data_IF_305863987434
#
_entry.id   IF_305863987434
#
_cell.length_a   1.000
_cell.length_b   1.000
_cell.length_c   1.000
_cell.angle_alpha   90.00
_cell.angle_beta   90.00
_cell.angle_gamma   90.00
#
_symmetry.space_group_name_H-M   'P 1'
#
loop_
_entity.id
_entity.type
_entity.pdbx_description
1 polymer ?
#
# COMPACT_ATOMS: atom_id res chain seq x y z
N UNK A 1 -38.94 3.85 -16.91
CA UNK A 1 -37.92 3.01 -17.84
C UNK A 1 -36.54 3.34 -17.61
N UNK A 2 -35.94 2.51 -16.88
CA UNK A 2 -34.70 2.39 -16.56
C UNK A 2 -33.45 2.53 -17.61
N UNK A 3 -32.78 3.98 -17.45
CA UNK A 3 -31.56 4.29 -18.68
C UNK A 3 -30.16 3.85 -18.33
N UNK A 4 -29.52 2.73 -18.64
CA UNK A 4 -27.97 2.78 -18.46
C UNK A 4 -27.60 3.25 -19.74
N UNK A 5 -26.94 4.43 -19.40
CA UNK A 5 -25.59 5.50 -20.36
C UNK A 5 -23.89 5.01 -19.76
N UNK A 6 -23.65 4.60 -21.06
CA UNK A 6 -22.34 4.37 -20.66
C UNK A 6 -21.32 5.33 -21.82
N UNK A 7 -20.41 6.00 -21.35
CA UNK A 7 -19.22 6.69 -21.64
C UNK A 7 -18.22 6.40 -21.83
N UNK A 8 -17.64 6.59 -22.96
CA UNK A 8 -16.65 6.72 -23.15
C UNK A 8 -15.32 7.84 -23.96
N UNK A 9 -14.25 7.84 -23.04
CA UNK A 9 -13.58 9.68 -23.05
C UNK A 9 -14.73 10.91 -22.80
N UNK A 10 -15.81 10.37 -22.04
CA UNK A 10 -16.74 11.71 -22.01
C UNK A 10 -17.95 11.29 -22.96
N UNK A 11 -17.74 10.46 -23.65
CA UNK A 11 -18.89 10.58 -25.29
C UNK A 11 -20.09 9.17 -24.83
N UNK A 12 -21.13 9.28 -25.02
CA UNK A 12 -22.26 8.85 -24.86
C UNK A 12 -21.90 7.60 -25.93
N UNK A 13 -22.19 6.45 -25.62
CA UNK A 13 -21.93 5.38 -26.70
C UNK A 13 -22.99 4.65 -27.25
N UNK A 14 -23.36 3.93 -28.51
CA UNK A 14 -24.59 3.44 -28.68
C UNK A 14 -24.63 1.71 -28.25
N UNK A 15 -25.70 1.38 -27.63
CA UNK A 15 -25.72 0.10 -27.23
C UNK A 15 -26.70 -0.41 -28.05
N UNK A 16 -26.88 -2.24 -27.60
CA UNK A 16 -28.20 -3.25 -28.07
C UNK A 16 -28.66 -3.03 -27.21
N UNK A 17 -30.06 -2.89 -27.36
CA UNK A 17 -31.35 -2.84 -26.52
C UNK A 17 -31.88 -3.82 -25.54
N UNK A 18 -31.04 -4.90 -25.74
CA UNK A 18 -31.02 -6.35 -24.44
C UNK A 18 -29.86 -7.04 -24.11
N UNK A 19 -28.99 -6.21 -24.18
CA UNK A 19 -27.92 -6.92 -23.64
C UNK A 19 -27.39 -6.80 -21.91
N UNK A 20 -26.80 -7.69 -21.60
CA UNK A 20 -26.84 -7.95 -20.33
C UNK A 20 -25.42 -7.81 -20.29
N UNK A 21 -24.93 -6.77 -18.83
CA UNK A 21 -23.72 -6.44 -18.98
C UNK A 21 -23.61 -7.25 -17.37
N UNK A 22 -22.61 -6.89 -16.52
CA UNK A 22 -22.46 -7.07 -15.27
C UNK A 22 -21.80 -6.65 -14.61
N UNK A 23 -21.35 -6.00 -13.44
CA UNK A 23 -20.46 -5.23 -12.77
C UNK A 23 -19.76 -6.42 -11.58
N UNK A 24 -18.59 -5.94 -10.92
CA UNK A 24 -18.34 -6.53 -9.46
C UNK A 24 -17.36 -5.33 -9.22
N UNK A 25 -17.75 -4.81 -7.58
CA UNK A 25 -16.84 -4.04 -6.90
C UNK A 25 -16.86 -4.85 -5.70
N UNK A 26 -15.28 -4.78 -5.37
CA UNK A 26 -14.24 -5.48 -4.20
C UNK A 26 -14.20 -4.47 -3.62
N UNK A 27 -14.26 -4.38 -2.21
CA UNK A 27 -13.80 -3.96 -0.82
C UNK A 27 -11.92 -3.65 -0.82
N UNK A 28 -11.38 -2.42 -1.18
CA UNK A 28 -10.09 -2.41 -0.97
C UNK A 28 -9.82 -2.58 0.24
N UNK A 29 -9.87 -1.83 1.59
CA UNK A 29 -9.88 -2.18 2.73
C UNK A 29 -9.69 -3.22 3.27
N UNK A 30 -10.55 -3.70 2.96
CA UNK A 30 -9.89 -6.08 3.80
C UNK A 30 -9.05 -6.26 2.94
N UNK A 31 -7.95 -6.40 1.70
CA UNK A 31 -7.11 -7.08 1.34
C UNK A 31 -5.73 -6.79 1.07
N UNK A 32 -5.11 -7.91 1.22
CA UNK A 32 -3.39 -7.30 1.87
C UNK A 32 -2.38 -7.98 0.31
N UNK A 33 -2.99 -8.60 -0.72
CA UNK A 33 -2.22 -9.37 -1.72
C UNK A 33 -2.20 -7.39 -2.97
N UNK A 34 -1.37 -7.57 -3.66
CA UNK A 34 -1.19 -6.57 -4.67
C UNK A 34 -2.30 -6.87 -5.38
N UNK A 35 -2.95 -8.21 -6.00
CA UNK A 35 -3.66 -8.58 -7.40
C UNK A 35 -4.95 -8.19 -6.78
N UNK A 36 -5.19 -7.99 -5.27
CA UNK A 36 -6.32 -7.76 -5.03
C UNK A 36 -6.61 -6.41 -4.83
N UNK A 37 -6.10 -5.70 -5.34
CA UNK A 37 -6.60 -3.98 -5.48
C UNK A 37 -7.20 -3.76 -6.67
N UNK A 38 -7.48 -4.68 -7.48
CA UNK A 38 -8.27 -5.04 -8.95
C UNK A 38 -10.32 -4.95 -7.86
N UNK A 39 -10.38 -3.67 -7.88
CA UNK A 39 -11.42 -2.91 -7.02
C UNK A 39 -12.82 -3.57 -7.80
N UNK A 40 -12.91 -3.02 -8.74
CA UNK A 40 -14.09 -3.04 -9.97
C UNK A 40 -13.88 -3.71 -11.25
N UNK A 41 -14.46 -4.96 -11.57
CA UNK A 41 -14.16 -5.19 -12.88
C UNK A 41 -15.95 -4.93 -13.54
N UNK A 42 -15.74 -4.49 -14.97
CA UNK A 42 -17.27 -4.75 -15.72
C UNK A 42 -17.17 -5.27 -16.89
N UNK A 43 -17.79 -6.54 -17.11
CA UNK A 43 -18.21 -7.47 -19.02
C UNK A 43 -19.52 -6.08 -19.21
N UNK A 44 -18.71 -5.45 -19.91
CA UNK A 44 -19.81 -4.67 -21.03
C UNK A 44 -20.23 -5.46 -22.02
N UNK A 45 -21.53 -5.61 -22.60
CA UNK A 45 -22.03 -6.02 -23.74
C UNK A 45 -20.96 -5.56 -25.08
N UNK A 46 -20.50 -6.66 -26.09
CA UNK A 46 -20.07 -5.89 -27.22
C UNK A 46 -20.80 -4.68 -27.93
N UNK A 47 -19.75 -3.21 -28.27
CA UNK A 47 -20.34 -2.34 -28.64
C UNK A 47 -20.40 -2.27 -30.00
N UNK A 48 -22.04 -2.20 -30.87
CA UNK A 48 -22.32 -2.29 -32.12
C UNK A 48 -21.30 -1.25 -32.89
N UNK A 49 -20.80 -1.94 -33.93
CA UNK A 49 -19.92 -0.74 -35.41
C UNK A 49 -21.27 0.06 -36.18
N UNK A 50 -21.65 1.28 -34.80
CA UNK A 50 -22.58 2.17 -35.49
C UNK A 50 -21.45 3.37 -35.75
N UNK A 51 -21.77 4.23 -36.56
CA UNK A 51 -20.96 5.73 -36.87
C UNK A 51 -20.39 6.02 -35.59
N UNK A 52 -21.71 6.22 -34.79
CA UNK A 52 -20.82 7.34 -33.10
C UNK A 52 -19.99 6.00 -32.56
N UNK A 53 -19.80 4.75 -32.39
CA UNK A 53 -18.95 4.53 -31.73
C UNK A 53 -17.37 4.03 -32.58
N UNK A 54 -17.98 3.92 -33.74
CA UNK A 54 -16.78 4.13 -34.45
C UNK A 54 -15.98 5.15 -34.78
N UNK A 55 -16.90 6.83 -34.57
CA UNK A 55 -16.13 7.87 -34.44
C UNK A 55 -14.98 8.58 -32.92
N UNK A 56 -15.88 7.41 -31.95
CA UNK A 56 -15.30 7.05 -30.59
C UNK A 56 -14.39 6.56 -30.70
N UNK A 57 -14.23 5.21 -31.30
CA UNK A 57 -13.08 4.40 -31.20
C UNK A 57 -12.32 5.04 -32.54
N UNK A 58 -12.16 5.57 -32.70
CA UNK A 58 -10.95 6.19 -34.19
C UNK A 58 -11.12 5.03 -35.39
N UNK A 59 -12.07 4.67 -35.93
CA UNK A 59 -12.39 3.31 -36.52
C UNK A 59 -11.15 2.36 -36.98
N UNK A 60 -10.99 1.83 -35.52
CA UNK A 60 -10.00 0.95 -35.02
C UNK A 60 -10.17 -0.59 -36.00
N UNK A 61 -11.46 -0.67 -35.59
CA UNK A 61 -12.37 -1.88 -36.90
C UNK A 61 -11.95 -2.00 -38.42
N UNK A 62 -11.03 -1.28 -38.79
CA UNK A 62 -10.77 -1.32 -39.95
C UNK A 62 -9.13 -1.69 -40.14
N UNK A 63 -8.89 -2.88 -41.00
CA UNK A 63 -7.81 -3.75 -40.44
C UNK A 63 -6.74 -3.13 -40.91
N UNK A 64 -6.54 -1.89 -41.96
CA UNK A 64 -5.29 -1.41 -42.30
C UNK A 64 -4.91 -0.33 -41.61
N UNK A 65 -5.82 0.10 -40.57
CA UNK A 65 -4.81 1.10 -39.71
C UNK A 65 -4.28 0.10 -37.93
N UNK A 66 -3.14 0.22 -38.01
CA UNK A 66 -2.91 -0.04 -37.15
C UNK A 66 -2.90 0.20 -35.54
N UNK A 67 -2.80 0.03 -35.10
CA UNK A 67 -2.85 0.78 -33.26
C UNK A 67 -2.47 0.19 -32.57
N UNK A 68 -1.84 1.11 -31.25
CA UNK A 68 -2.02 0.28 -29.91
C UNK A 68 -2.69 -0.19 -29.93
N UNK A 69 -3.02 -0.92 -28.36
CA UNK A 69 -4.11 -1.69 -27.56
C UNK A 69 -4.69 -0.16 -27.06
N UNK A 70 -5.80 0.28 -27.38
CA UNK A 70 -6.35 1.53 -26.63
C UNK A 70 -7.02 1.39 -25.90
N UNK A 71 -7.02 2.40 -24.83
CA UNK A 71 -7.46 2.61 -23.43
C UNK A 71 -8.16 3.60 -23.53
N UNK A 72 -9.17 3.93 -22.74
CA UNK A 72 -10.25 4.86 -22.79
C UNK A 72 -10.87 5.00 -21.57
N UNK A 73 -11.05 6.16 -21.52
CA UNK A 73 -11.43 6.81 -19.99
C UNK A 73 -13.37 6.06 -20.29
N UNK A 74 -13.87 5.62 -19.09
CA UNK A 74 -14.87 4.46 -19.07
C UNK A 74 -15.57 4.89 -17.96
N UNK A 75 -17.28 5.50 -18.05
CA UNK A 75 -17.90 5.96 -16.97
C UNK A 75 -19.28 4.97 -17.29
N UNK A 76 -19.91 4.97 -16.54
CA UNK A 76 -21.19 4.00 -16.61
C UNK A 76 -22.70 4.87 -15.29
N UNK A 77 -23.65 5.41 -16.21
CA UNK A 77 -24.46 5.76 -15.46
C UNK A 77 -25.58 5.03 -15.49
N UNK A 78 -26.22 4.61 -14.41
CA UNK A 78 -27.77 4.62 -14.13
C UNK A 78 -28.75 5.76 -13.75
N UNK A 79 -29.75 5.67 -14.62
CA UNK A 79 -30.66 6.79 -14.35
C UNK A 79 -30.04 8.22 -13.99
N UNK A 80 -28.78 8.48 -14.57
CA UNK A 80 -28.26 9.69 -14.48
C UNK A 80 -27.35 9.74 -12.90
N UNK A 81 -27.08 8.50 -12.43
CA UNK A 81 -26.17 8.40 -11.24
C UNK A 81 -25.23 7.64 -11.99
N UNK A 82 -24.00 8.03 -11.28
CA UNK A 82 -22.42 7.55 -11.73
C UNK A 82 -22.12 6.26 -10.89
N UNK A 83 -22.66 5.15 -11.55
CA UNK A 83 -22.61 3.95 -10.92
C UNK A 83 -21.09 2.90 -10.78
N UNK A 84 -20.37 3.79 -11.87
CA UNK A 84 -18.97 2.55 -12.02
C UNK A 84 -18.13 3.85 -12.82
N UNK A 85 -16.83 3.36 -12.66
CA UNK A 85 -15.55 4.32 -13.69
C UNK A 85 -14.56 3.85 -13.45
N UNK A 86 -13.46 3.94 -14.88
CA UNK A 86 -12.31 2.98 -14.83
C UNK A 86 -12.07 3.27 -16.37
N UNK A 87 -11.28 2.19 -16.77
CA UNK A 87 -10.50 2.67 -17.90
C UNK A 87 -10.89 1.10 -18.70
N UNK A 88 -11.51 1.70 -20.41
CA UNK A 88 -11.59 0.36 -20.75
C UNK A 88 -10.65 0.13 -21.57
N UNK A 89 -10.39 -1.09 -21.65
CA UNK A 89 -9.39 -1.73 -22.60
C UNK A 89 -9.75 -2.01 -23.77
N UNK A 90 -9.47 -1.70 -24.98
CA UNK A 90 -10.26 -2.66 -26.04
C UNK A 90 -9.93 -4.19 -26.25
N UNK A 91 -10.07 -5.29 -26.14
CA UNK A 91 -9.83 -6.35 -25.93
C UNK A 91 -9.51 -7.66 -27.59
N UNK A 92 -10.53 -6.88 -27.86
CA UNK A 92 -11.26 -7.63 -29.36
C UNK A 92 -12.47 -6.65 -30.01
N UNK A 93 -12.31 -7.17 -31.70
CA UNK A 93 -13.75 -6.53 -32.17
C UNK A 93 -13.75 -8.12 -32.97
N UNK A 94 -14.75 -8.34 -33.17
CA UNK A 94 -15.84 -9.38 -33.73
C UNK A 94 -16.80 -8.88 -34.68
N UNK A 95 -17.53 -9.83 -35.20
CA UNK A 95 -18.49 -9.57 -36.12
C UNK A 95 -19.96 -9.09 -34.92
N UNK A 96 -19.71 -8.86 -33.23
CA UNK A 96 -20.93 -8.94 -32.67
C UNK A 96 -20.35 -7.15 -32.22
N UNK A 97 -19.41 -6.54 -32.48
CA UNK A 97 -18.83 -5.38 -32.23
C UNK A 97 -17.66 -5.08 -31.35
N UNK A 98 -17.40 -3.97 -30.62
CA UNK A 98 -15.79 -3.79 -29.53
C UNK A 98 -16.28 -4.28 -28.48
N UNK A 99 -15.24 -5.16 -28.32
CA UNK A 99 -15.46 -5.89 -27.09
C UNK A 99 -14.49 -5.00 -26.09
N UNK A 100 -14.98 -4.43 -24.58
CA UNK A 100 -14.46 -3.66 -23.97
C UNK A 100 -13.93 -4.64 -22.68
N UNK A 101 -12.86 -4.45 -22.01
CA UNK A 101 -12.92 -5.08 -20.46
C UNK A 101 -12.55 -4.13 -19.32
N UNK A 102 -13.45 -3.62 -18.45
CA UNK A 102 -12.88 -2.56 -17.62
C UNK A 102 -12.32 -3.11 -16.55
N UNK A 103 -11.34 -2.04 -16.43
CA UNK A 103 -10.30 -2.83 -15.63
C UNK A 103 -10.15 -1.45 -14.65
N UNK A 104 -10.04 -1.44 -13.37
CA UNK A 104 -9.44 -0.40 -12.59
C UNK A 104 -7.74 -1.09 -12.23
N UNK A 105 -6.92 -0.86 -13.39
CA UNK A 105 -5.64 -1.40 -13.54
C UNK A 105 -4.59 -0.35 -12.05
N UNK A 106 -4.61 -1.03 -10.84
CA UNK A 106 -3.45 -0.60 -9.58
C UNK A 106 -2.22 -0.55 -10.37
N UNK A 107 -2.34 -1.27 -11.59
CA UNK A 107 -1.54 -1.61 -12.53
C UNK A 107 -0.76 -0.87 -13.13
N UNK A 108 -1.69 0.27 -13.37
CA UNK A 108 -0.81 1.56 -14.42
C UNK A 108 -1.08 3.03 -13.46
N UNK A 109 -1.56 2.95 -12.02
CA UNK A 109 -1.80 4.04 -11.84
C UNK A 109 -0.18 4.33 -11.30
N UNK A 110 0.76 4.24 -11.24
CA UNK A 110 2.00 4.60 -11.20
C UNK A 110 2.69 4.79 -12.25
N UNK A 111 1.96 4.54 -13.76
CA UNK A 111 2.38 4.70 -14.74
C UNK A 111 3.92 3.62 -15.04
N UNK A 112 4.66 4.31 -15.92
CA UNK A 112 6.16 3.73 -16.11
C UNK A 112 6.80 3.19 -14.98
N UNK A 113 6.87 3.81 -13.74
CA UNK A 113 7.64 3.49 -12.74
C UNK A 113 7.16 2.33 -11.72
N UNK A 114 5.92 2.04 -12.13
CA UNK A 114 5.24 1.21 -11.00
C UNK A 114 6.07 -0.03 -10.76
N UNK A 115 6.67 -0.70 -12.30
CA UNK A 115 7.60 -1.97 -12.77
C UNK A 115 9.01 -1.79 -12.07
N UNK A 116 9.40 -0.78 -12.23
CA UNK A 116 10.69 -0.17 -12.18
C UNK A 116 11.13 -0.24 -10.44
N UNK A 117 12.85 -0.71 -10.08
CA UNK A 117 12.66 -1.01 -8.45
C UNK A 117 13.18 0.68 -8.30
N UNK A 118 12.88 0.72 -6.96
CA UNK A 118 13.20 1.87 -6.53
C UNK A 118 14.59 2.33 -6.62
N UNK A 119 15.65 1.73 -6.73
CA UNK A 119 17.01 2.24 -6.59
C UNK A 119 17.52 2.07 -8.28
N UNK A 120 16.59 2.23 -9.47
CA UNK A 120 16.95 2.46 -10.70
C UNK A 120 16.05 3.36 -11.01
N UNK A 121 14.87 4.13 -10.25
CA UNK A 121 14.39 5.37 -10.84
C UNK A 121 14.96 6.48 -10.42
N UNK A 122 15.06 7.25 -11.02
CA UNK A 122 15.40 8.89 -10.96
C UNK A 122 14.94 9.69 -9.81
N UNK A 123 15.29 9.49 -8.61
CA UNK A 123 14.41 10.71 -7.51
C UNK A 123 15.14 11.85 -7.62
N UNK A 124 16.26 12.24 -8.37
CA UNK A 124 17.23 13.55 -8.28
C UNK A 124 18.26 13.03 -7.61
N UNK A 125 18.71 14.25 -6.89
CA UNK A 125 20.02 14.70 -5.86
C UNK A 125 19.64 15.62 -5.09
N UNK A 126 20.22 15.82 -3.84
CA UNK A 126 19.95 16.47 -2.87
C UNK A 126 21.49 16.89 -2.37
N UNK A 127 21.61 18.41 -2.45
CA UNK A 127 22.85 18.28 -1.71
C UNK A 127 22.91 18.57 -0.62
N UNK A 128 24.31 18.28 -0.09
CA UNK A 128 24.50 17.87 1.30
C UNK A 128 24.27 19.06 2.41
N UNK A 129 23.83 19.16 3.61
CA UNK A 129 23.76 20.49 4.03
C UNK A 129 25.41 20.70 5.08
N UNK A 130 25.84 21.98 4.97
CA UNK A 130 27.38 22.20 5.32
C UNK A 130 27.10 23.22 6.40
N UNK A 131 27.33 23.01 7.87
CA UNK A 131 27.46 21.58 8.18
C UNK A 131 26.85 20.60 8.26
N UNK A 132 27.02 19.32 8.34
CA UNK A 132 26.28 18.11 8.16
C UNK A 132 25.66 17.90 9.15
N UNK A 133 25.94 18.77 10.61
CA UNK A 133 25.08 18.61 11.67
C UNK A 133 23.85 19.26 11.39
N UNK A 134 23.62 20.60 10.67
CA UNK A 134 22.28 21.08 10.31
C UNK A 134 21.07 20.04 9.65
N UNK A 135 21.36 18.72 8.95
CA UNK A 135 20.22 17.53 8.94
C UNK A 135 19.89 17.22 10.48
N UNK A 136 20.48 17.67 11.25
CA UNK A 136 19.90 17.20 12.43
C UNK A 136 18.46 18.17 12.88
N UNK A 137 18.34 19.41 12.51
CA UNK A 137 17.66 20.32 12.82
C UNK A 137 16.53 20.55 12.06
N UNK A 138 16.69 19.65 10.53
CA UNK A 138 15.47 20.11 9.59
C UNK A 138 14.00 19.50 10.02
N UNK A 139 13.41 20.42 10.52
CA UNK A 139 11.99 19.85 11.11
C UNK A 139 11.07 19.99 9.79
N UNK A 140 10.29 19.27 9.43
CA UNK A 140 8.87 19.23 8.76
C UNK A 140 8.76 18.87 7.32
N UNK A 141 10.11 18.70 6.51
CA UNK A 141 10.20 18.20 5.52
C UNK A 141 11.29 17.62 4.90
N UNK A 142 11.96 16.35 5.48
CA UNK A 142 13.40 16.01 5.67
C UNK A 142 13.30 15.43 4.26
N UNK A 143 14.08 15.14 3.45
CA UNK A 143 14.17 14.05 2.34
C UNK A 143 14.99 12.96 3.57
N UNK A 144 16.47 13.55 3.80
CA UNK A 144 17.14 12.71 4.63
C UNK A 144 17.28 13.03 5.82
N UNK A 145 18.14 11.97 6.60
CA UNK A 145 18.76 12.54 8.37
C UNK A 145 19.88 11.53 8.15
N UNK A 146 20.39 11.49 8.93
CA UNK A 146 22.06 11.27 9.26
C UNK A 146 22.12 10.36 10.73
N UNK A 147 21.04 9.48 11.37
CA UNK A 147 21.42 8.59 12.74
C UNK A 147 22.74 7.85 12.59
N UNK A 148 23.33 8.00 14.19
CA UNK A 148 24.00 6.97 14.51
C UNK A 148 23.58 6.09 14.45
N UNK A 149 24.03 4.96 13.56
CA UNK A 149 23.57 3.23 13.75
C UNK A 149 24.74 2.79 14.65
N UNK A 150 24.68 1.52 15.27
CA UNK A 150 26.35 0.44 15.62
C UNK A 150 25.81 -0.55 14.55
N UNK A 151 26.99 -1.15 13.85
CA UNK A 151 26.69 -1.47 12.46
C UNK A 151 28.34 -2.20 12.82
N UNK A 152 29.22 -2.37 13.87
CA UNK A 152 30.47 -3.05 13.67
C UNK A 152 31.50 -3.87 13.03
N UNK A 153 29.86 -5.08 12.38
CA UNK A 153 30.30 -6.04 11.76
C UNK A 153 30.77 -5.92 10.22
N UNK A 154 29.93 -4.26 9.95
CA UNK A 154 30.49 -3.96 8.66
C UNK A 154 31.36 -2.69 8.79
N UNK A 155 30.86 -2.03 9.61
CA UNK A 155 32.22 -1.00 10.09
C UNK A 155 32.75 -0.72 10.89
N UNK A 156 33.12 -2.03 11.37
CA UNK A 156 34.28 -1.88 11.79
C UNK A 156 36.21 -1.95 11.60
N UNK A 157 36.84 -2.82 12.23
CA UNK A 157 37.78 -3.36 11.94
C UNK A 157 37.77 -4.35 11.38
N UNK A 158 37.24 -5.60 11.38
CA UNK A 158 38.01 -6.76 10.98
C UNK A 158 37.82 -6.91 9.25
N UNK A 159 38.91 -6.82 9.15
CA UNK A 159 39.40 -7.40 7.43
C UNK A 159 39.58 -6.09 6.34
N UNK A 160 39.52 -4.83 6.71
CA UNK A 160 39.45 -3.60 5.88
C UNK A 160 40.73 -2.64 6.11
N UNK A 161 40.84 -2.40 4.79
CA UNK A 161 41.62 -1.56 4.62
C UNK A 161 41.72 0.07 5.21
N UNK A 162 40.60 0.30 5.92
CA UNK A 162 40.08 1.23 6.69
C UNK A 162 39.48 0.67 8.14
N UNK A 163 39.78 1.35 8.92
CA UNK A 163 39.31 0.93 10.12
C UNK A 163 38.40 2.42 10.87
N UNK A 164 37.01 1.74 10.79
CA UNK A 164 35.95 2.66 11.62
C UNK A 164 35.69 2.60 12.42
N UNK A 165 35.11 3.20 13.47
CA UNK A 165 34.65 3.41 15.11
C UNK A 165 33.18 1.97 14.99
N UNK A 166 32.84 1.51 14.09
CA UNK A 166 31.93 0.46 14.15
C UNK A 166 30.58 0.78 14.35
N UNK A 167 30.40 2.17 14.03
CA UNK A 167 29.14 3.26 13.76
C UNK A 167 28.54 4.12 12.43
N UNK A 168 27.90 3.64 12.04
CA UNK A 168 27.54 4.55 10.76
C UNK A 168 27.22 5.94 11.63
N UNK A 169 27.20 7.37 10.65
CA UNK A 169 27.56 8.53 11.23
C UNK A 169 27.72 8.62 12.38
N UNK A 170 28.85 8.35 12.72
CA UNK A 170 29.72 8.56 14.00
C UNK A 170 29.28 9.92 14.60
N UNK A 171 29.04 10.49 15.71
CA UNK A 171 28.78 11.52 16.50
C UNK A 171 28.98 11.80 17.40
N UNK A 172 30.28 12.90 17.79
CA UNK A 172 30.43 13.39 19.15
C UNK A 172 31.27 14.98 19.30
N UNK A 173 31.17 15.08 20.42
CA UNK A 173 31.32 16.84 20.37
C UNK A 173 30.79 17.22 20.09
N UNK A 174 29.40 17.09 19.49
CA UNK A 174 28.82 18.44 18.80
C UNK A 174 28.80 18.27 17.33
N UNK A 175 29.45 17.04 16.92
CA UNK A 175 29.55 16.97 15.25
C UNK A 175 29.76 16.01 14.74
N UNK A 176 29.19 15.09 13.64
CA UNK A 176 29.46 14.04 13.10
C UNK A 176 31.46 13.82 12.79
N UNK A 177 32.09 12.92 13.16
CA UNK A 177 33.19 12.60 12.52
C UNK A 177 33.47 12.79 11.16
N UNK A 178 34.70 13.01 10.66
CA UNK A 178 35.52 13.56 9.66
C UNK A 178 35.24 12.54 8.89
N UNK A 179 36.11 11.44 9.28
CA UNK A 179 36.44 10.44 8.93
C UNK A 179 35.37 8.67 8.87
N UNK A 180 34.27 9.01 9.45
CA UNK A 180 33.38 8.05 9.53
C UNK A 180 32.56 7.83 8.24
N UNK A 181 32.13 7.26 7.90
CA UNK A 181 31.07 6.66 7.19
C UNK A 181 29.63 7.34 7.45
N UNK A 182 29.12 8.36 6.14
CA UNK A 182 27.89 9.07 5.76
C UNK A 182 27.12 8.46 5.17
N UNK A 183 25.93 7.95 5.87
CA UNK A 183 24.93 7.22 5.40
C UNK A 183 23.66 7.76 5.37
N UNK A 184 22.90 8.80 4.30
CA UNK A 184 21.70 8.75 4.50
C UNK A 184 20.67 8.03 4.90
N UNK A 185 19.21 8.86 5.88
CA UNK A 185 18.34 7.62 5.88
C UNK A 185 17.19 8.24 5.45
N UNK A 186 16.49 7.78 3.97
CA UNK A 186 15.35 8.34 3.52
C UNK A 186 13.97 8.50 4.35
N UNK A 187 13.57 9.80 4.46
CA UNK A 187 12.17 9.39 5.17
C UNK A 187 10.67 9.14 4.09
N UNK A 188 10.48 7.80 4.68
CA UNK A 188 9.23 6.99 3.78
C UNK A 188 8.07 8.46 2.96
N UNK A 189 7.81 8.91 4.20
CA UNK A 189 6.78 10.10 3.33
C UNK A 189 7.44 11.10 2.67
N UNK A 190 8.20 11.50 2.42
CA UNK A 190 9.32 11.68 1.20
C UNK A 190 9.22 11.30 0.04
N UNK A 191 9.99 9.84 0.20
CA UNK A 191 9.48 8.98 -1.02
C UNK A 191 8.69 8.85 -1.54
N UNK A 192 7.27 8.59 -0.47
CA UNK A 192 5.53 8.33 -1.25
C UNK A 192 5.34 9.77 -2.09
N UNK A 193 6.14 10.99 -1.99
CA UNK A 193 5.62 12.15 -2.43
C UNK A 193 6.71 12.07 -3.23
N UNK A 194 7.63 11.87 -3.72
CA UNK A 194 8.37 11.65 -5.07
C UNK A 194 8.09 10.76 -6.12
N UNK A 195 7.58 9.41 -5.78
CA UNK A 195 6.76 8.64 -6.31
C UNK A 195 5.20 9.09 -6.83
N UNK A 196 4.60 10.38 -5.95
CA UNK A 196 3.64 10.83 -6.48
C UNK A 196 3.84 11.65 -7.27
N UNK A 197 4.77 12.52 -7.28
CA UNK A 197 4.72 13.85 -8.20
C UNK A 197 5.60 13.06 -9.92
N UNK A 198 6.16 12.01 -9.60
CA UNK A 198 7.18 11.13 -11.16
C UNK A 198 6.13 10.67 -11.77
N UNK A 199 4.84 10.66 -10.74
CA UNK A 199 4.12 9.55 -11.65
C UNK A 199 2.82 10.58 -11.66
N UNK A 200 2.45 11.78 -11.33
CA UNK A 200 1.50 12.68 -11.36
C UNK A 200 0.49 12.53 -10.89
N UNK A 201 0.77 11.77 -10.06
CA UNK A 201 -0.58 11.51 -8.64
C UNK A 201 -0.50 12.05 -7.55
N UNK A 202 -1.58 11.89 -6.51
CA UNK A 202 -1.67 12.20 -5.41
C UNK A 202 -2.04 11.26 -4.66
N UNK A 203 -1.35 10.95 -3.67
CA UNK A 203 -1.12 10.12 -2.22
C UNK A 203 -1.53 11.37 -0.96
N UNK A 204 -2.39 10.83 -0.46
CA UNK A 204 -2.94 11.25 0.51
C UNK A 204 -3.39 10.39 1.92
N UNK A 205 -4.08 10.75 2.98
CA UNK A 205 -4.67 9.82 3.63
C UNK A 205 -4.45 10.08 5.04
N UNK A 206 -4.62 9.33 6.32
CA UNK A 206 -4.23 9.71 7.90
C UNK A 206 -2.78 8.89 7.65
N UNK A 207 -2.07 8.34 7.36
CA UNK A 207 -0.65 8.27 7.12
C UNK A 207 0.08 9.06 7.12
N UNK A 208 -0.24 10.09 6.34
CA UNK A 208 0.53 11.26 4.82
C UNK A 208 0.32 12.19 6.04
N UNK A 209 -0.58 12.00 7.34
CA UNK A 209 -0.50 13.31 7.71
C UNK A 209 -0.16 12.73 9.57
N UNK A 210 -0.08 11.58 10.03
CA UNK A 210 0.27 11.14 11.42
C UNK A 210 1.80 11.67 11.98
N UNK A 211 1.59 12.53 12.87
CA UNK A 211 3.26 12.71 13.21
C UNK A 211 4.17 11.95 13.26
N UNK A 212 3.90 10.77 14.05
CA UNK A 212 5.23 9.55 14.37
C UNK A 212 5.55 8.90 12.95
N UNK A 213 4.72 8.23 12.18
CA UNK A 213 4.44 7.85 10.73
C UNK A 213 5.47 8.83 10.07
N UNK A 214 5.10 10.44 9.96
CA UNK A 214 6.10 11.25 9.31
C UNK A 214 7.83 10.81 9.66
N UNK A 215 8.19 10.19 10.91
CA UNK A 215 9.33 10.53 11.28
C UNK A 215 10.38 8.77 11.10
N UNK A 216 9.07 8.15 10.40
CA UNK A 216 9.63 6.37 9.44
C UNK A 216 11.11 7.24 8.30
N UNK A 217 11.83 6.68 8.75
CA UNK A 217 12.83 6.45 7.96
C UNK A 217 13.76 4.73 7.26
N UNK A 218 13.99 4.99 6.34
CA UNK A 218 14.74 3.50 5.45
C UNK A 218 16.38 3.65 6.14
N UNK A 219 16.17 2.56 6.76
CA UNK A 219 18.18 1.93 7.23
C UNK A 219 18.44 1.90 5.62
N UNK A 220 19.51 1.83 5.73
CA UNK A 220 20.79 1.06 4.59
C UNK A 220 22.13 1.64 4.84
N UNK A 221 23.13 1.16 4.37
CA UNK A 221 24.19 0.67 4.76
C UNK A 221 25.14 1.38 3.56
N UNK A 222 24.78 1.83 2.80
CA UNK A 222 25.41 2.58 1.44
C UNK A 222 25.99 3.81 1.82
N UNK A 223 27.22 3.82 2.15
CA UNK A 223 28.19 4.96 2.40
C UNK A 223 27.98 6.32 1.37
N UNK A 224 28.25 7.84 1.45
CA UNK A 224 28.51 8.42 0.59
C UNK A 224 29.62 9.05 -0.28
N UNK A 225 30.70 8.33 0.24
CA UNK A 225 31.88 7.71 -0.28
C UNK A 225 32.62 9.28 -0.46
N UNK A 226 32.48 10.44 0.23
CA UNK A 226 33.21 11.68 0.14
C UNK A 226 31.89 12.51 -0.89
N UNK A 227 31.05 12.19 -1.92
CA UNK A 227 30.46 12.87 -2.29
C UNK A 227 29.58 14.29 -1.34
N UNK A 228 29.50 15.13 -2.34
CA UNK A 228 28.69 16.86 -1.63
C UNK A 228 27.25 16.24 -1.85
N UNK A 229 26.83 15.45 -2.51
CA UNK A 229 25.50 15.25 -3.01
C UNK A 229 24.91 13.64 -2.90
N UNK A 230 23.50 13.46 -2.30
CA UNK A 230 22.58 12.16 -1.94
C UNK A 230 21.85 11.86 -3.26
N UNK A 231 22.34 11.07 -4.26
CA UNK A 231 21.51 10.83 -4.60
C UNK A 231 20.86 9.76 -4.17
N UNK A 232 19.55 9.69 -4.29
CA UNK A 232 18.29 8.96 -3.57
C UNK A 232 18.10 7.93 -3.81
N UNK A 233 17.92 7.26 -5.00
CA UNK A 233 17.97 6.00 -5.40
C UNK A 233 18.85 5.00 -4.86
N UNK A 234 20.20 5.59 -4.46
CA UNK A 234 21.45 4.77 -3.87
C UNK A 234 21.28 4.26 -3.20
N UNK A 235 19.92 4.55 -2.18
CA UNK A 235 20.08 4.67 -0.65
C UNK A 235 18.36 4.02 -0.22
N UNK A 236 17.73 3.43 -1.64
CA UNK A 236 16.62 3.06 -1.43
C UNK A 236 16.89 1.10 -1.53
N UNK A 237 15.79 0.27 -1.13
CA UNK A 237 15.43 -0.64 -0.93
C UNK A 237 15.71 -1.37 -2.59
N UNK A 238 15.89 -2.32 -3.07
CA UNK A 238 15.45 -3.21 -3.58
C UNK A 238 13.92 -3.94 -3.94
N UNK A 239 13.05 -3.08 -4.11
CA UNK A 239 11.31 -3.34 -4.21
C UNK A 239 10.70 -2.30 -5.32
N UNK A 240 9.98 -2.97 -6.29
CA UNK A 240 9.12 -1.96 -7.01
C UNK A 240 8.32 -0.76 -6.37
N UNK A 241 8.38 -0.17 -6.87
CA UNK A 241 7.09 0.80 -6.03
C UNK A 241 6.11 0.57 -5.85
N UNK A 242 5.17 -0.70 -6.69
CA UNK A 242 3.74 -1.56 -5.95
C UNK A 242 4.46 -2.45 -4.57
N UNK A 243 5.24 -3.02 -4.19
CA UNK A 243 5.87 -3.77 -3.73
C UNK A 243 5.93 -2.96 -2.47
N UNK A 244 7.29 -1.56 -2.43
CA UNK A 244 7.46 -0.61 -1.34
C UNK A 244 5.86 -0.33 -0.68
N UNK A 245 4.76 0.04 -1.34
CA UNK A 245 3.75 0.20 -0.49
C UNK A 245 2.67 -0.77 -0.30
N UNK A 246 2.60 -2.21 -1.32
CA UNK A 246 1.83 -3.01 -0.52
C UNK A 246 2.62 -3.45 1.12
N UNK A 247 4.04 -3.84 0.62
CA UNK A 247 5.01 -4.14 2.12
C UNK A 247 4.78 -3.33 3.48
N UNK A 248 4.82 -2.32 3.31
CA UNK A 248 4.04 -0.81 4.18
C UNK A 248 2.76 -1.08 4.40
N UNK A 249 1.76 -1.37 3.86
CA UNK A 249 0.43 -1.54 4.24
C UNK A 249 0.82 -2.84 4.89
N UNK A 250 1.36 -3.96 4.75
CA UNK A 250 1.04 -5.01 5.69
C UNK A 250 1.66 -5.28 6.63
N UNK A 251 3.13 -3.97 6.93
CA UNK A 251 3.93 -3.85 7.95
C UNK A 251 2.76 -3.15 9.18
N UNK A 252 2.59 -2.00 8.17
CA UNK A 252 1.49 -1.03 8.99
C UNK A 252 -0.02 -1.22 9.24
N UNK A 253 -0.36 -1.36 8.47
CA UNK A 253 -1.75 -2.50 8.68
C UNK A 253 -2.88 -1.12 7.85
N UNK A 254 -2.16 -0.62 6.70
CA UNK A 254 -2.66 0.51 5.83
C UNK A 254 -3.79 -0.29 5.11
N UNK A 255 -4.81 0.77 4.83
CA UNK A 255 -5.54 0.60 3.49
C UNK A 255 -5.37 1.30 2.95
N UNK A 256 -5.18 0.94 1.51
CA UNK A 256 -4.75 1.82 0.29
C UNK A 256 -6.84 1.82 -0.61
N UNK A 257 -6.58 2.99 -0.90
CA UNK A 257 -8.14 3.32 -2.35
C UNK A 257 -7.40 3.86 -3.29
N UNK A 258 -7.80 3.26 -3.96
CA UNK A 258 -7.03 4.34 -5.56
C UNK A 258 -8.39 4.84 -5.99
N UNK A 259 -8.49 6.00 -6.47
CA UNK A 259 -9.20 6.45 -7.17
C UNK A 259 -8.61 6.79 -9.45
N UNK A 260 -8.52 6.10 -9.84
CA UNK A 260 -8.01 6.03 -11.05
C UNK A 260 -7.75 7.29 -12.09
N UNK A 261 -9.35 8.05 -11.98
CA UNK A 261 -10.03 9.05 -12.21
C UNK A 261 -9.42 9.92 -12.22
N UNK A 262 -9.21 10.13 -10.89
CA UNK A 262 -8.67 11.73 -10.30
C UNK A 262 -7.26 11.56 -9.71
N UNK A 263 -6.59 10.36 -9.92
CA UNK A 263 -4.86 10.22 -10.09
C UNK A 263 -4.73 10.21 -8.46
N UNK A 264 -5.41 9.97 -7.48
CA UNK A 264 -5.39 9.55 -6.17
C UNK A 264 -5.43 8.23 -5.66
N UNK A 265 -3.89 8.01 -4.76
CA UNK A 265 -4.04 7.23 -3.71
C UNK A 265 -4.38 7.51 -2.20
N UNK A 266 -5.48 6.97 -1.56
CA UNK A 266 -5.59 7.67 -0.14
C UNK A 266 -4.94 6.39 0.82
N UNK A 267 -4.28 6.87 1.78
CA UNK A 267 -3.40 5.35 2.54
C UNK A 267 -4.12 5.94 3.58
N UNK A 268 -4.54 5.16 4.39
CA UNK A 268 -5.57 5.50 5.79
C UNK A 268 -4.98 4.11 6.60
N UNK A 269 -4.95 4.18 8.14
CA UNK A 269 -5.00 2.99 9.05
C UNK A 269 -6.42 2.32 9.37
N UNK A 270 -6.10 0.99 8.19
CA UNK A 270 -6.80 0.26 8.77
C UNK A 270 -8.00 0.17 10.18
N UNK A 271 -7.40 0.06 10.80
CA UNK A 271 -8.34 -0.14 12.29
C UNK A 271 -9.18 1.02 12.40
N UNK A 272 -8.95 2.36 11.70
CA UNK A 272 -10.18 3.42 11.45
C UNK A 272 -11.34 3.05 11.12
N UNK A 273 -11.05 2.23 9.96
CA UNK A 273 -12.51 1.76 9.66
C UNK A 273 -13.69 1.02 10.46
N UNK A 274 -13.25 0.13 11.41
CA UNK A 274 -13.72 -0.75 11.95
C UNK A 274 -14.40 0.10 13.63
N UNK A 275 -13.96 1.60 13.59
CA UNK A 275 -14.38 2.51 14.41
C UNK A 275 -15.28 3.63 14.15
N UNK A 276 -15.74 3.29 12.66
CA UNK A 276 -17.23 4.31 12.14
C UNK A 276 -18.40 4.00 12.26
N UNK A 277 -18.88 4.95 12.83
CA UNK A 277 -20.75 4.35 13.29
C UNK A 277 -21.01 3.58 11.62
N UNK A 278 -22.26 3.21 12.03
CA UNK A 278 -23.44 2.27 11.36
C UNK A 278 -24.26 3.43 10.84
N UNK A 279 -24.47 3.92 10.04
CA UNK A 279 -25.52 4.82 9.16
C UNK A 279 -26.44 4.43 8.42
N UNK A 280 -26.47 3.62 7.98
CA UNK A 280 -27.09 2.94 6.87
C UNK A 280 -27.83 1.52 7.37
N UNK A 281 -28.97 1.58 7.18
CA UNK A 281 -30.01 -0.11 7.49
C UNK A 281 -30.66 -0.29 5.78
N UNK A 282 -30.16 -1.03 5.71
CA UNK A 282 -30.44 -2.31 4.54
C UNK A 282 -31.53 -3.87 5.16
N UNK A 283 -31.93 -3.80 6.52
CA UNK A 283 -32.80 -4.73 6.53
C UNK A 283 -33.98 -5.27 5.83
N UNK A 284 -34.74 -3.88 5.52
CA UNK A 284 -35.66 -4.20 4.56
C UNK A 284 -35.56 -4.34 2.93
N UNK A 285 -34.49 -4.42 2.92
CA UNK A 285 -33.64 -4.39 1.76
C UNK A 285 -33.17 -6.00 0.82
N UNK A 286 -33.21 -6.86 2.60
CA UNK A 286 -32.93 -8.08 2.37
C UNK A 286 -33.79 -9.24 1.90
N UNK A 287 -33.91 -9.84 0.68
CA UNK A 287 -34.06 -10.75 -0.05
C UNK A 287 -34.25 -12.01 0.77
N UNK A 288 -35.47 -13.14 1.16
CA UNK A 288 -35.18 -13.91 1.86
C UNK A 288 -34.32 -14.97 1.15
N UNK A 289 -33.50 -15.99 2.34
CA UNK A 289 -32.71 -17.29 1.88
C UNK A 289 -31.12 -16.05 1.84
N UNK A 290 -31.00 -15.28 3.00
CA UNK A 290 -29.44 -15.25 3.19
C UNK A 290 -28.36 -16.18 3.99
N UNK A 291 -27.42 -16.36 3.68
CA UNK A 291 -27.05 -17.81 3.79
C UNK A 291 -25.82 -17.18 4.80
N UNK A 292 -25.72 -17.73 6.40
CA UNK A 292 -24.48 -17.19 6.95
C UNK A 292 -22.80 -18.50 7.20
N UNK A 293 -21.60 -17.57 6.66
CA UNK A 293 -20.83 -18.52 6.39
C UNK A 293 -19.92 -18.20 7.38
N UNK A 294 -19.60 -18.85 8.34
CA UNK A 294 -18.35 -18.63 9.43
C UNK A 294 -16.91 -18.96 8.81
N UNK A 295 -16.14 -17.91 9.30
CA UNK A 295 -14.77 -18.00 8.67
C UNK A 295 -13.96 -18.34 9.70
N UNK A 296 -12.96 -19.58 9.26
CA UNK A 296 -11.90 -20.34 10.13
C UNK A 296 -11.14 -19.56 10.58
N UNK A 297 -10.57 -18.72 9.44
CA UNK A 297 -9.04 -18.48 9.83
C UNK A 297 -8.91 -17.20 10.55
N UNK A 298 -9.40 -17.14 11.44
CA UNK A 298 -9.65 -16.00 12.44
C UNK A 298 -8.48 -15.55 13.17
N UNK A 299 -7.35 -16.44 13.31
CA UNK A 299 -6.02 -16.45 14.05
C UNK A 299 -4.86 -15.58 12.69
N UNK A 300 -4.21 -14.63 13.46
CA UNK A 300 -3.39 -13.90 12.28
C UNK A 300 -2.15 -14.21 12.98
N UNK A 301 -0.77 -14.96 12.19
CA UNK A 301 0.38 -14.73 12.37
C UNK A 301 0.90 -13.88 11.57
N UNK A 302 1.43 -12.82 11.97
CA UNK A 302 2.29 -11.79 11.18
C UNK A 302 3.73 -11.92 11.45
N UNK A 303 4.71 -11.77 10.49
CA UNK A 303 5.52 -12.31 10.64
C UNK A 303 6.65 -11.05 9.41
N UNK A 304 7.81 -10.84 9.85
CA UNK A 304 8.65 -10.13 9.45
C UNK A 304 9.97 -10.92 8.90
N UNK A 305 10.26 -10.44 7.51
CA UNK A 305 11.57 -10.88 6.71
C UNK A 305 12.89 -10.04 7.61
N UNK A 306 13.45 -10.90 8.19
CA UNK A 306 14.61 -10.78 9.44
C UNK A 306 16.02 -11.04 7.59
N UNK A 307 16.66 -9.55 7.77
CA UNK A 307 17.84 -9.81 6.99
C UNK A 307 19.34 -10.98 7.32
N UNK A 308 18.92 -12.18 6.65
CA UNK A 308 20.00 -13.48 7.03
C UNK A 308 21.87 -13.33 7.42
N UNK A 309 21.85 -11.68 6.89
CA UNK A 309 23.57 -11.70 6.84
C UNK A 309 23.47 -10.60 8.17
N UNK A 310 22.41 -10.31 9.23
CA UNK A 310 22.99 -9.86 10.49
C UNK A 310 22.38 -10.97 11.50
N UNK A 311 23.64 -10.85 12.07
CA UNK A 311 23.85 -12.50 13.12
C UNK A 311 23.29 -11.47 14.42
N UNK A 312 23.06 -10.58 14.61
CA UNK A 312 21.99 -10.10 15.87
C UNK A 312 20.80 -10.39 15.72
N UNK A 313 20.07 -10.70 14.44
CA UNK A 313 18.11 -11.02 14.50
C UNK A 313 18.16 -12.43 13.55
N UNK A 314 19.14 -13.02 13.04
CA UNK A 314 18.92 -14.36 12.61
C UNK A 314 18.48 -15.21 13.27
N UNK A 315 18.58 -15.67 14.36
CA UNK A 315 18.25 -16.76 15.38
C UNK A 315 16.20 -15.92 16.33
N UNK A 316 15.76 -14.73 15.38
CA UNK A 316 14.99 -14.01 16.18
C UNK A 316 14.89 -14.02 17.49
N UNK A 317 15.35 -13.52 17.86
CA UNK A 317 15.38 -12.77 19.43
C UNK A 317 13.92 -12.61 19.61
N UNK A 318 13.62 -12.40 21.08
CA UNK A 318 12.10 -11.96 21.26
C UNK A 318 11.78 -10.56 20.84
N UNK A 319 12.36 -9.57 20.96
CA UNK A 319 11.86 -8.43 19.86
C UNK A 319 11.23 -8.49 18.92
N UNK A 320 12.02 -9.33 17.83
CA UNK A 320 11.63 -9.39 16.41
C UNK A 320 10.64 -10.86 16.47
N UNK A 321 10.43 -11.38 16.86
CA UNK A 321 9.32 -12.68 17.10
C UNK A 321 8.20 -12.39 16.43
N UNK A 322 7.79 -13.26 15.48
CA UNK A 322 6.29 -13.65 15.12
C UNK A 322 5.82 -13.44 16.25
N UNK A 323 4.63 -12.72 16.01
CA UNK A 323 3.34 -12.39 16.32
C UNK A 323 2.08 -13.42 15.70
N UNK A 324 1.50 -14.27 16.74
CA UNK A 324 0.93 -15.33 16.76
C UNK A 324 -0.65 -15.11 17.91
N UNK A 325 -1.61 -14.50 17.03
CA UNK A 325 -2.92 -14.55 18.00
C UNK A 325 -3.32 -15.39 18.88
N UNK A 326 -3.36 -15.38 20.12
CA UNK A 326 -3.60 -16.54 21.34
C UNK A 326 -5.45 -17.48 20.53
N UNK A 327 -4.84 -18.63 21.15
CA UNK A 327 -5.86 -19.46 20.91
C UNK A 327 -7.13 -18.93 21.45
N UNK A 328 -8.35 -19.11 20.87
CA UNK A 328 -9.82 -18.64 21.64
C UNK A 328 -10.65 -19.91 21.42
N UNK A 329 -10.35 -20.69 20.49
CA UNK A 329 -11.25 -21.67 19.85
C UNK A 329 -10.43 -22.81 19.42
N UNK A 330 -10.90 -24.52 19.51
CA UNK A 330 -9.94 -25.62 18.96
C UNK A 330 -10.10 -25.38 17.33
N UNK A 331 -10.97 -25.12 16.25
CA UNK A 331 -11.02 -25.90 15.28
C UNK A 331 -10.40 -24.45 14.25
N UNK A 332 -9.88 -23.59 14.98
CA UNK A 332 -9.45 -22.47 14.17
C UNK A 332 -8.05 -22.21 13.25
N UNK A 333 -8.37 -22.19 12.25
CA UNK A 333 -7.08 -22.21 10.87
C UNK A 333 -6.27 -20.35 11.48
N UNK A 334 -4.95 -20.29 10.86
CA UNK A 334 -3.91 -19.47 10.91
C UNK A 334 -3.84 -18.83 9.22
N UNK A 335 -4.21 -17.52 9.57
CA UNK A 335 -3.90 -16.27 8.44
C UNK A 335 -2.75 -16.19 8.51
N UNK A 336 -1.85 -16.51 7.61
CA UNK A 336 -0.59 -16.01 7.57
C UNK A 336 0.02 -14.67 6.70
N UNK A 337 0.39 -13.63 7.45
CA UNK A 337 0.99 -12.73 6.87
C UNK A 337 1.95 -12.20 7.04
N UNK A 338 3.15 -12.28 6.10
CA UNK A 338 4.46 -12.19 5.86
C UNK A 338 4.68 -10.32 4.96
N UNK A 339 5.46 -9.87 5.64
CA UNK A 339 6.23 -8.68 5.44
C UNK A 339 7.60 -8.87 5.40
N UNK A 340 8.27 -7.78 4.11
CA UNK A 340 9.55 -7.80 3.55
C UNK A 340 10.13 -6.65 4.49
N UNK A 341 9.54 -5.95 5.01
CA UNK A 341 10.19 -4.53 6.36
C UNK A 341 9.74 -5.38 7.46
N UNK A 342 11.23 -4.95 8.17
CA UNK A 342 11.36 -5.39 9.40
C UNK A 342 12.12 -4.06 10.22
N UNK A 343 12.83 -4.05 11.08
CA UNK A 343 13.63 -2.72 12.11
C UNK A 343 14.76 -3.21 12.75
N UNK A 344 15.23 -2.93 13.36
CA UNK A 344 16.75 -2.53 14.11
C UNK A 344 16.44 -3.28 15.64
N UNK A 345 17.38 -3.99 16.26
CA UNK A 345 17.38 -4.06 17.25
C UNK A 345 18.31 -2.75 18.09
N UNK A 346 18.12 -2.51 19.72
CA UNK A 346 18.75 -1.77 20.16
C UNK A 346 19.46 -2.10 21.27
N UNK A 347 20.68 -1.67 21.52
CA UNK A 347 21.76 -2.09 21.90
C UNK A 347 22.59 -0.45 22.55
N UNK A 348 22.52 -0.30 23.87
CA UNK A 348 23.09 0.92 24.51
C UNK A 348 22.35 1.91 24.11
N UNK A 349 21.44 2.19 23.82
CA UNK A 349 20.37 3.26 23.45
C UNK A 349 20.72 3.18 21.95
N UNK A 350 20.79 2.89 21.11
CA UNK A 350 21.07 2.99 19.51
C UNK A 350 20.54 1.93 19.22
N UNK A 351 19.94 1.82 17.68
CA UNK A 351 19.84 1.01 17.04
C UNK A 351 21.07 0.40 16.36
N UNK A 352 20.90 -1.08 16.03
CA UNK A 352 22.20 -1.58 16.27
C UNK A 352 21.61 -2.74 14.84
N UNK A 353 22.94 -3.42 14.42
CA UNK A 353 23.07 -4.40 13.25
C UNK A 353 24.54 -5.35 13.44
N UNK A 354 24.35 -6.58 13.11
CA UNK A 354 25.59 -7.16 12.87
C UNK A 354 26.07 -7.69 11.48
N UNK A 355 25.50 -6.79 10.60
CA UNK A 355 25.61 -7.30 9.06
C UNK A 355 27.48 -7.84 8.78
N UNK A 356 27.25 -8.87 8.44
CA UNK A 356 28.34 -9.43 7.73
C UNK A 356 28.73 -9.00 6.62
N UNK A 357 29.74 -8.34 6.41
CA UNK A 357 30.46 -7.24 4.73
C UNK A 357 31.71 -7.19 5.18
N UNK A 358 31.75 -6.17 4.06
CA UNK A 358 33.38 -5.76 4.15
C UNK A 358 33.36 -4.24 4.31
N UNK A 359 33.90 -3.76 4.98
CA UNK A 359 34.30 -2.19 5.40
C UNK A 359 34.67 -1.29 4.20
N UNK A 360 35.16 -1.96 3.08
CA UNK A 360 35.59 -1.47 2.20
C UNK A 360 34.10 -0.65 1.46
N UNK A 361 34.59 0.50 1.19
CA UNK A 361 33.64 1.74 0.51
C UNK A 361 32.90 0.86 -1.32
N UNK A 362 33.94 0.06 -1.53
CA UNK A 362 33.56 -0.38 -2.92
C UNK A 362 32.68 -1.67 -3.45
N UNK A 363 33.31 -1.93 -2.03
CA UNK A 363 32.02 -3.70 -1.77
C UNK A 363 30.51 -3.08 -1.46
N UNK A 364 30.30 -1.83 -1.11
CA UNK A 364 29.16 -1.59 -0.99
C UNK A 364 28.13 -1.68 -2.13
N UNK A 365 28.14 -1.08 -3.20
CA UNK A 365 27.85 -1.28 -4.32
C UNK A 365 27.07 -2.09 -5.06
N UNK A 366 27.29 -3.26 -4.45
CA UNK A 366 27.08 -4.37 -4.63
C UNK A 366 25.58 -5.40 -4.02
N UNK A 367 25.84 -4.70 -2.46
CA UNK A 367 24.93 -5.35 -1.27
C UNK A 367 24.07 -4.48 -1.50
N UNK A 368 22.77 -5.50 -1.22
CA UNK A 368 21.52 -5.06 -1.38
C UNK A 368 21.55 -5.12 0.42
N UNK A 369 20.70 -4.04 1.03
CA UNK A 369 20.04 -4.14 2.06
C UNK A 369 18.31 -4.30 2.05
N UNK A 370 18.19 -5.63 3.34
CA UNK A 370 16.70 -5.95 3.66
C UNK A 370 16.00 -4.84 3.89
N UNK A 371 15.08 -4.12 3.59
CA UNK A 371 14.32 -3.10 4.10
C UNK A 371 13.90 -2.48 5.44
N UNK A 372 14.63 -2.10 6.29
CA UNK A 372 14.29 -1.95 7.62
C UNK A 372 13.49 -0.60 7.58
N UNK A 373 13.12 -0.15 8.87
CA UNK A 373 12.18 1.03 9.18
C UNK A 373 12.43 1.24 10.67
N UNK A 374 12.68 2.73 10.87
CA UNK A 374 12.83 3.33 12.06
C UNK A 374 12.34 4.48 12.20
N UNK A 375 12.26 5.03 13.38
CA UNK A 375 11.38 6.46 13.97
C UNK A 375 12.39 7.56 13.99
N UNK A 376 12.78 8.22 13.54
CA UNK A 376 13.61 9.24 12.97
C UNK A 376 13.49 10.28 14.57
N UNK A 377 14.55 10.49 15.58
CA UNK A 377 14.00 11.22 16.99
C UNK A 377 14.63 12.32 17.31
N UNK A 378 15.75 13.33 16.24
CA UNK A 378 16.37 13.82 16.42
C UNK A 378 17.43 13.60 17.50
N UNK A 379 17.65 14.73 18.34
CA UNK A 379 18.81 14.58 19.49
C UNK A 379 18.08 13.44 20.54
N UNK A 380 18.60 12.34 21.12
CA UNK A 380 18.74 11.23 21.74
C UNK A 380 19.80 11.07 22.15
N UNK A 381 20.27 11.41 24.04
CA UNK A 381 21.05 10.43 24.80
C UNK A 381 22.91 11.50 23.95
N UNK A 382 22.81 12.24 23.58
CA UNK A 382 23.72 13.11 22.74
C UNK A 382 24.45 12.76 21.40
N UNK A 383 23.62 12.02 20.62
CA UNK A 383 23.63 11.14 19.41
C UNK A 383 22.21 11.99 18.55
N UNK A 384 22.60 11.66 17.34
CA UNK A 384 21.21 12.03 16.43
C UNK A 384 20.83 10.37 16.47
N UNK A 385 19.69 10.10 16.13
CA UNK A 385 19.16 8.54 17.10
C UNK A 385 17.77 8.14 15.77
N UNK A 386 17.62 7.35 15.24
CA UNK A 386 16.37 6.59 14.90
C UNK A 386 16.62 5.54 15.33
N UNK A 387 15.10 5.28 16.03
CA UNK A 387 15.10 4.00 16.98
C UNK A 387 14.01 3.27 16.57
N UNK A 388 13.31 2.10 16.64
CA UNK A 388 12.35 0.91 16.72
C UNK A 388 11.11 1.67 17.69
N UNK A 389 11.22 2.63 18.06
CA UNK A 389 10.11 3.06 19.34
C UNK A 389 10.02 4.76 19.29
N UNK A 390 8.75 5.32 19.53
CA UNK A 390 8.63 6.50 19.19
C UNK A 390 7.29 6.66 20.05
N UNK A 391 6.77 7.55 20.58
CA UNK A 391 5.92 8.36 21.25
C UNK A 391 4.63 7.11 21.38
N UNK A 392 5.39 5.89 21.97
CA UNK A 392 4.72 4.36 23.03
C UNK A 392 4.49 4.07 21.44
N UNK A 393 4.69 4.25 20.60
CA UNK A 393 4.49 3.05 19.54
C UNK A 393 6.04 2.09 18.93
N UNK A 394 6.25 1.20 18.78
CA UNK A 394 6.90 0.13 18.51
C UNK A 394 6.64 -0.53 17.26
N UNK A 395 7.94 -0.79 16.24
CA UNK A 395 7.87 -1.57 15.02
C UNK A 395 8.21 -3.02 15.14
N UNK A 396 8.59 -3.89 16.43
CA UNK A 396 8.13 -4.40 17.03
C UNK A 396 6.56 -5.50 16.63
N UNK A 397 6.95 -6.45 16.38
CA UNK A 397 5.38 -7.19 16.03
C UNK A 397 4.53 -7.02 18.13
N UNK A 398 5.53 -7.39 19.03
CA UNK A 398 5.25 -7.71 20.26
C UNK A 398 5.31 -6.84 21.47
N UNK A 399 4.71 -6.47 22.63
CA UNK A 399 4.72 -5.52 23.66
C UNK A 399 3.76 -4.83 23.84
N UNK A 400 3.73 -3.75 24.55
CA UNK A 400 2.58 -2.97 25.01
C UNK A 400 2.46 -1.80 23.81
N UNK A 401 3.82 -1.86 23.10
CA UNK A 401 3.71 -0.49 22.42
C UNK A 401 3.65 -1.21 20.98
N UNK A 402 3.74 -2.34 20.66
CA UNK A 402 4.04 -3.24 19.91
C UNK A 402 3.16 -3.09 18.65
N UNK A 403 3.45 -3.29 17.04
CA UNK A 403 2.51 -2.72 15.99
C UNK A 403 1.12 -3.38 16.18
N UNK A 404 0.93 -4.89 16.84
CA UNK A 404 -0.19 -5.29 17.11
C UNK A 404 -1.22 -4.61 17.80
N UNK A 405 -0.79 -4.08 19.22
CA UNK A 405 -1.38 -2.85 20.07
C UNK A 405 -2.01 -1.88 19.57
N UNK A 406 -0.69 -1.00 17.86
CA UNK A 406 -1.35 0.20 18.27
C UNK A 406 -1.67 0.64 16.30
N UNK A 407 -1.61 -0.69 15.85
CA UNK A 407 -1.97 -0.40 13.92
C UNK A 407 -3.22 -1.74 13.82
N UNK A 408 -2.67 -3.06 14.49
CA UNK A 408 -3.69 -3.82 13.95
C UNK A 408 -4.62 -4.83 15.42
N UNK A 409 -4.66 -3.91 16.43
CA UNK A 409 -5.39 -4.03 17.16
C UNK A 409 -7.15 -4.31 17.39
N UNK A 410 -7.77 -3.56 16.32
CA UNK A 410 -9.10 -3.63 16.02
C UNK A 410 -9.18 -4.76 15.24
N UNK A 411 -8.40 -4.89 14.16
CA UNK A 411 -8.19 -5.58 13.00
C UNK A 411 -8.45 -7.31 13.75
N UNK A 412 -7.36 -7.68 14.25
CA UNK A 412 -7.28 -8.93 15.24
C UNK A 412 -8.96 -8.73 15.86
N UNK A 413 -9.27 -7.91 16.77
CA UNK A 413 -10.35 -8.31 17.44
C UNK A 413 -11.89 -8.30 16.26
N UNK A 414 -11.43 -7.67 15.33
CA UNK A 414 -12.66 -7.78 14.49
C UNK A 414 -12.24 -9.54 13.82
N UNK A 415 -11.24 -9.82 13.56
CA UNK A 415 -11.16 -10.73 12.74
C UNK A 415 -11.49 -12.18 13.96
N UNK A 416 -11.60 -12.42 15.81
CA UNK A 416 -12.28 -13.01 16.51
C UNK A 416 -13.45 -13.52 16.11
N UNK A 417 -14.07 -12.24 16.07
CA UNK A 417 -15.64 -12.83 15.90
C UNK A 417 -16.63 -12.83 14.06
N UNK A 418 -15.49 -12.56 13.16
CA UNK A 418 -16.27 -12.20 11.88
C UNK A 418 -16.81 -13.50 11.37
N UNK A 419 -17.95 -13.52 10.89
CA UNK A 419 -18.64 -14.22 9.79
C UNK A 419 -19.10 -13.64 8.43
N UNK A 420 -19.35 -14.14 7.93
CA UNK A 420 -19.90 -13.18 6.39
C UNK A 420 -21.46 -13.60 6.51
N UNK A 421 -22.06 -13.04 5.45
CA UNK A 421 -23.64 -12.87 4.83
C UNK A 421 -23.25 -12.90 3.76
N UNK A 422 -23.56 -13.94 2.87
CA UNK A 422 -23.93 -14.03 1.50
C UNK A 422 -25.44 -14.14 0.98
N UNK A 423 -26.16 -12.87 0.54
CA UNK A 423 -26.93 -12.31 0.63
C UNK A 423 -27.46 -11.76 -1.01
N UNK A 424 -28.76 -11.69 -1.55
CA UNK A 424 -29.14 -10.93 -2.16
C UNK A 424 -30.21 -9.40 -1.61
N UNK A 425 -29.31 -8.25 -1.96
CA UNK A 425 -29.98 -7.08 -1.40
C UNK A 425 -31.02 -5.87 -2.76
N UNK A 426 -32.09 -5.95 -2.56
CA UNK A 426 -32.79 -4.95 -3.99
C UNK A 426 -32.34 -3.33 -3.21
N UNK A 427 -30.84 -3.04 -3.84
CA UNK A 427 -30.22 -1.48 -3.99
C UNK A 427 -30.85 -1.39 -5.11
N UNK A 428 -30.96 0.18 -4.49
CA UNK A 428 -31.53 0.88 -5.70
C UNK A 428 -30.56 1.99 -6.03
N UNK A 429 -30.29 2.57 -7.23
CA UNK A 429 -29.35 3.26 -8.01
C UNK A 429 -28.21 4.24 -6.79
N UNK A 430 -29.64 4.84 -6.02
CA UNK A 430 -29.50 5.80 -5.36
C UNK A 430 -28.15 5.27 -4.46
N UNK A 431 -28.26 3.76 -3.64
CA UNK A 431 -27.23 2.87 -2.72
C UNK A 431 -25.98 2.41 -3.53
N UNK A 432 -26.33 2.28 -4.96
CA UNK A 432 -25.03 1.78 -5.91
C UNK A 432 -23.87 2.87 -5.65
N UNK A 433 -24.86 4.07 -6.34
CA UNK A 433 -23.64 5.29 -6.45
C UNK A 433 -23.34 5.87 -4.99
N UNK A 434 -23.85 6.06 -4.08
CA UNK A 434 -23.44 6.23 -2.80
C UNK A 434 -22.61 5.24 -2.11
N UNK A 435 -22.55 4.07 -2.38
CA UNK A 435 -21.45 3.00 -1.86
C UNK A 435 -20.13 3.45 -1.37
N UNK A 436 -20.06 3.53 -0.16
CA UNK A 436 -18.42 3.15 0.25
C UNK A 436 -18.08 2.28 1.24
N UNK A 437 -17.59 1.46 0.78
CA UNK A 437 -16.71 0.50 1.36
C UNK A 437 -16.43 0.60 2.65
N UNK A 438 -15.92 1.74 3.30
CA UNK A 438 -16.02 1.95 4.43
C UNK A 438 -17.00 2.18 5.62
N UNK A 439 -18.17 2.22 4.87
CA UNK A 439 -19.50 2.36 5.45
C UNK A 439 -20.24 1.38 5.50
N UNK A 440 -20.38 0.96 7.46
CA UNK A 440 -21.10 -0.17 7.92
C UNK A 440 -22.65 0.21 7.78
N UNK A 441 -22.81 -1.42 7.53
CA UNK A 441 -23.90 -1.62 6.78
C UNK A 441 -25.25 -2.07 8.09
N UNK A 442 -26.06 -1.60 8.43
CA UNK A 442 -27.21 -2.66 9.32
C UNK A 442 -27.82 -3.54 8.81
N UNK A 443 -27.87 -5.29 9.65
CA UNK A 443 -29.09 -5.03 8.62
C UNK A 443 -29.25 -6.38 9.57
N UNK A 444 -31.12 -6.73 10.23
CA UNK A 444 -31.10 -7.40 11.47
C UNK A 444 -30.77 -7.39 12.64
N UNK A 445 -30.52 -6.29 13.10
CA UNK A 445 -29.58 -6.43 13.98
C UNK A 445 -28.09 -6.95 14.07
N UNK A 446 -27.38 -6.56 13.61
CA UNK A 446 -25.78 -6.98 12.95
C UNK A 446 -25.14 -5.83 12.02
N UNK A 447 -24.23 -5.20 12.75
CA UNK A 447 -23.54 -4.30 11.62
C UNK A 447 -22.71 -5.44 10.74
N UNK A 448 -22.46 -4.44 9.42
CA UNK A 448 -21.51 -5.64 8.10
C UNK A 448 -20.69 -4.32 7.56
N UNK A 449 -19.68 -4.72 6.73
CA UNK A 449 -18.97 -4.09 5.98
C UNK A 449 -19.11 -4.96 4.99
N UNK A 450 -19.49 -3.98 3.83
CA UNK A 450 -19.03 -4.91 2.55
C UNK A 450 -18.09 -5.42 1.94
N UNK A 451 -18.16 -6.47 1.68
CA UNK A 451 -16.59 -7.38 1.09
C UNK A 451 -16.73 -7.38 -0.31
N UNK A 452 -17.85 -7.76 -1.12
CA UNK A 452 -18.20 -7.72 -2.27
C UNK A 452 -19.72 -7.72 -3.08
N UNK A 453 -19.81 -6.42 -4.11
CA UNK A 453 -21.11 -6.70 -4.94
C UNK A 453 -20.95 -7.08 -6.30
N UNK A 454 -21.96 -8.08 -6.45
CA UNK A 454 -22.26 -8.15 -8.39
C UNK A 454 -23.29 -7.87 -8.87
N UNK A 455 -23.71 -7.09 -9.41
CA UNK A 455 -24.67 -6.31 -10.12
C UNK A 455 -25.09 -7.17 -11.74
N UNK A 456 -25.74 -7.18 -12.41
CA UNK A 456 -26.28 -7.23 -13.79
C UNK A 456 -26.95 -6.22 -14.07
N UNK A 457 -26.98 -5.69 -15.53
CA UNK A 457 -28.13 -4.99 -15.88
C UNK A 457 -28.56 -5.79 -17.28
N UNK A 458 -29.81 -5.31 -17.17
CA UNK A 458 -30.57 -3.92 -16.82
C UNK A 458 -30.95 -4.68 -15.26
N UNK A 459 -30.74 -3.38 -14.19
CA UNK A 459 -31.38 -3.88 -12.96
C UNK A 459 -32.70 -4.53 -12.82
N UNK A 460 -33.04 -5.30 -12.49
CA UNK A 460 -34.34 -6.28 -12.75
C UNK A 460 -34.23 -7.03 -11.66
N UNK A 461 -33.06 -7.08 -11.02
CA UNK A 461 -32.59 -7.97 -9.64
C UNK A 461 -31.77 -7.87 -8.83
N UNK A 462 -31.93 -8.53 -8.21
CA UNK A 462 -31.29 -8.47 -6.90
C UNK A 462 -29.81 -8.23 -7.05
N UNK A 463 -29.24 -7.40 -6.22
CA UNK A 463 -27.27 -7.26 -6.01
C UNK A 463 -27.24 -8.62 -4.97
N UNK A 464 -26.44 -9.60 -5.57
CA UNK A 464 -25.71 -10.51 -5.05
C UNK A 464 -24.60 -9.49 -3.94
N UNK A 465 -24.62 -9.79 -2.65
CA UNK A 465 -23.44 -9.01 -1.75
C UNK A 465 -23.08 -9.84 -0.96
N UNK A 466 -21.35 -10.24 -0.52
CA UNK A 466 -21.12 -10.71 0.23
C UNK A 466 -20.59 -9.87 1.21
N UNK A 467 -20.87 -9.67 2.52
CA UNK A 467 -20.80 -9.01 3.76
C UNK A 467 -20.09 -9.69 4.78
N UNK A 468 -19.29 -8.46 5.56
CA UNK A 468 -18.18 -9.51 6.84
C UNK A 468 -18.86 -8.45 7.94
N UNK A 469 -19.15 -9.27 9.03
CA UNK A 469 -20.06 -8.49 10.42
C UNK A 469 -18.64 -7.86 11.19
N UNK A 470 -18.99 -6.68 11.98
CA UNK A 470 -18.40 -6.11 12.29
C UNK A 470 -17.97 -5.82 13.92
#
# INVERSE_FOLDING_TARGET
MMTLETRINGYVVDQNRNQKGSFERLNPYLTYEAKDFLTDSAKIPALPFTPTNRAIFGYIDIPNLGSDVPRFEFEQYLNGHLVQEGTALLTDFSDKGYQLTIVQPVGEFFGDIQKMLLSEIDFGTLPLPTPLAAAITHSGQNAVCFPTVVNPDYYGTNGASISYSGKVNDYGSGAYTTTGPKVPFVFVRYLLSRIATLAGVTIDGSFMTDADCGQLVLYNIRELEGATEVTLRHHLPELTVVDFIVELRKYLNLSLKFNTVQKRLTIDFTDSIFGLPCEVDWSDKLVIGARKVLERSRRLQLSMELDANDTLQKDRPAAVADYLTPSFADDLTIAKLSTKFSTLLVESGLASARQQGATSQFAQLEKKSSPRLLFWQGMVGGYPAALPTRSGKSLYWNGVDGLVNWAWAKTEAFRRQIHYLDCQLLLTEADLALLDFKQKVHINGVNYLPVRLSNSYPIAQATSVLLVSV
#
